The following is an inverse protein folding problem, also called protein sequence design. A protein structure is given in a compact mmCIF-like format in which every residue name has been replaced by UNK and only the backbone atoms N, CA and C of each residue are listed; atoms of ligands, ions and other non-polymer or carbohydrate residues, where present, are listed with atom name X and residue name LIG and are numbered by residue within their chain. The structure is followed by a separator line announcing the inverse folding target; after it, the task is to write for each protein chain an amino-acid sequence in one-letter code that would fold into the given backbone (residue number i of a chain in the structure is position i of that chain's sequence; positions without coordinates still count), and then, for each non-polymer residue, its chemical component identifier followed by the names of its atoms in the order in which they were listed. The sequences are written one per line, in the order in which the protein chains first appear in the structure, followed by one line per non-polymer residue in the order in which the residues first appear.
data_IF_973757501967
#
_entry.id   IF_973757501967
#
_cell.length_a   1.000
_cell.length_b   1.000
_cell.length_c   1.000
_cell.angle_alpha   90.00
_cell.angle_beta   90.00
_cell.angle_gamma   90.00
#
_symmetry.space_group_name_H-M   'P 1'
#
loop_
_entity.id
_entity.type
_entity.pdbx_description
1 polymer ?
#
# COMPACT_ATOMS: atom_id res chain seq x y z
N UNK A 1 -3.59 2.99 -25.79
CA UNK A 1 -2.88 4.26 -26.25
C UNK A 1 -2.45 4.08 -24.48
N UNK A 2 -1.24 3.94 -24.76
CA UNK A 2 -0.46 4.32 -23.38
C UNK A 2 0.83 5.31 -23.94
N UNK A 3 0.92 6.08 -23.40
CA UNK A 3 2.21 6.97 -24.32
C UNK A 3 3.12 6.30 -23.11
N UNK A 4 4.17 5.89 -23.99
CA UNK A 4 5.74 5.79 -23.43
C UNK A 4 6.47 6.79 -22.92
N UNK A 5 6.54 6.55 -21.41
CA UNK A 5 7.75 7.82 -20.63
C UNK A 5 7.54 8.54 -19.78
N UNK A 6 6.01 9.08 -19.36
CA UNK A 6 5.40 9.94 -17.76
C UNK A 6 5.73 8.98 -17.11
N UNK A 7 6.88 9.31 -15.92
CA UNK A 7 6.60 8.82 -14.66
C UNK A 7 6.14 9.03 -14.53
N UNK A 8 5.09 7.87 -14.13
CA UNK A 8 3.43 8.05 -12.87
C UNK A 8 4.09 8.62 -11.64
N UNK A 9 4.42 9.39 -11.09
CA UNK A 9 4.44 9.75 -10.02
C UNK A 9 3.93 8.99 -8.77
N UNK A 10 3.80 7.99 -8.40
CA UNK A 10 3.50 7.29 -7.68
C UNK A 10 3.80 7.94 -6.38
N UNK A 11 2.43 8.21 -5.26
CA UNK A 11 2.69 8.66 -3.94
C UNK A 11 2.89 7.30 -3.25
N UNK A 12 3.60 7.30 -1.80
CA UNK A 12 4.19 6.33 -1.22
C UNK A 12 2.87 5.66 -0.27
N UNK A 13 2.40 4.54 -0.61
CA UNK A 13 1.00 3.62 0.04
C UNK A 13 1.81 4.13 1.81
N UNK A 14 0.53 4.30 2.58
CA UNK A 14 1.22 5.04 3.78
C UNK A 14 1.26 3.72 4.47
N UNK A 15 0.93 2.39 4.42
CA UNK A 15 1.16 1.44 4.75
C UNK A 15 2.95 0.91 5.13
N UNK A 16 3.30 0.88 3.56
CA UNK A 16 4.62 -0.10 3.54
C UNK A 16 5.97 1.08 2.98
N UNK A 17 5.13 2.75 2.43
CA UNK A 17 5.68 3.28 1.90
C UNK A 17 6.79 3.24 0.41
N UNK A 18 6.83 2.23 0.00
CA UNK A 18 6.52 2.12 -1.17
C UNK A 18 6.11 2.94 -1.83
N UNK A 19 6.05 3.32 -3.24
CA UNK A 19 5.34 4.36 -4.11
C UNK A 19 4.48 3.41 -5.54
N UNK A 20 3.51 3.30 -5.28
CA UNK A 20 2.58 2.30 -5.98
C UNK A 20 0.87 2.91 -6.21
N UNK A 21 0.57 4.13 -5.26
CA UNK A 21 -0.72 4.37 -5.44
C UNK A 21 -0.56 5.47 -6.73
N UNK A 22 -1.34 5.87 -7.32
CA UNK A 22 -1.28 6.66 -8.07
C UNK A 22 -1.68 8.06 -8.35
N UNK A 23 -2.62 8.20 -7.04
CA UNK A 23 -3.09 9.49 -6.46
C UNK A 23 -3.91 9.24 -5.09
N UNK A 24 -3.00 9.96 -4.31
CA UNK A 24 -3.69 9.91 -2.77
C UNK A 24 -4.54 9.87 -2.62
N UNK A 25 -5.66 9.15 -1.54
CA UNK A 25 -6.96 8.63 -1.40
C UNK A 25 -7.87 8.41 -2.97
N UNK A 26 -7.11 7.67 -3.83
CA UNK A 26 -7.28 7.59 -4.70
C UNK A 26 -8.49 6.08 -4.95
N UNK A 27 -8.00 5.79 -3.85
CA UNK A 27 -8.87 3.94 -3.68
C UNK A 27 -7.95 2.76 -4.31
N UNK A 28 -6.62 2.92 -4.36
CA UNK A 28 -5.62 1.95 -5.22
C UNK A 28 -5.22 0.83 -4.22
N UNK A 29 -5.22 -0.44 -4.43
CA UNK A 29 -5.03 -0.86 -3.73
C UNK A 29 -3.33 -1.35 -3.72
N UNK A 30 -2.61 -1.05 -2.73
CA UNK A 30 -1.18 -1.45 -2.76
C UNK A 30 -0.62 -2.76 -3.69
N UNK A 31 -0.16 -3.19 -4.68
CA UNK A 31 0.10 -4.08 -4.99
C UNK A 31 1.32 -4.64 -4.06
N UNK A 32 2.09 -4.37 -3.61
CA UNK A 32 3.13 -4.52 -2.25
C UNK A 32 2.93 -5.14 -1.07
N UNK A 33 1.67 -4.72 -0.34
CA UNK A 33 1.66 -4.53 0.61
C UNK A 33 -0.17 -5.02 0.72
N UNK A 34 -0.71 -4.73 0.20
CA UNK A 34 -2.53 -4.88 0.01
C UNK A 34 -3.46 -3.76 1.08
N UNK A 35 -3.06 -3.03 0.88
CA UNK A 35 -3.70 -1.61 1.76
C UNK A 35 -4.18 -0.84 0.84
N UNK A 36 -5.81 -0.63 0.77
CA UNK A 36 -6.29 0.14 0.31
C UNK A 36 -6.21 0.97 0.78
N UNK A 37 -5.99 2.35 -0.23
CA UNK A 37 -5.98 3.90 0.09
C UNK A 37 -7.04 4.39 0.21
N UNK A 38 -7.57 4.25 1.37
CA UNK A 38 -9.09 4.82 1.94
C UNK A 38 -8.89 6.60 2.17
N UNK A 39 -8.00 7.28 2.29
CA UNK A 39 -7.86 8.81 2.60
C UNK A 39 -7.77 8.67 3.87
N UNK A 40 -7.75 7.68 4.98
CA UNK A 40 -7.08 7.48 6.22
C UNK A 40 -5.52 7.46 6.44
N UNK A 41 -5.32 9.01 6.83
CA UNK A 41 -3.51 8.49 7.55
C UNK A 41 -3.34 8.28 8.99
N UNK A 42 -4.89 8.58 9.50
CA UNK A 42 -4.61 8.43 10.92
C UNK A 42 -3.98 6.81 11.45
N UNK A 43 -2.80 6.66 12.06
CA UNK A 43 -2.39 5.13 11.70
C UNK A 43 -3.19 4.55 13.54
N UNK A 44 -3.90 5.17 14.37
CA UNK A 44 -5.20 4.49 15.20
C UNK A 44 -6.29 4.40 14.82
N UNK A 45 -7.16 5.04 14.04
CA UNK A 45 -8.20 5.04 13.60
C UNK A 45 -8.90 3.74 12.59
N UNK A 46 -9.64 3.45 12.58
CA UNK A 46 -9.91 1.63 12.43
C UNK A 46 -10.27 2.05 10.61
N UNK A 47 -9.53 1.54 9.83
CA UNK A 47 -9.74 1.38 8.37
C UNK A 47 -11.46 0.61 7.79
N UNK A 48 -12.48 0.85 7.66
CA UNK A 48 -13.70 -0.13 7.76
C UNK A 48 -13.36 -0.98 6.38
N UNK A 49 -12.11 -0.73 5.21
CA UNK A 49 -11.56 -1.10 3.81
C UNK A 49 -10.91 -2.38 4.13
N UNK A 50 -10.10 -1.84 4.83
CA UNK A 50 -8.62 -2.58 5.19
C UNK A 50 -9.11 -3.51 6.15
N UNK A 51 -10.26 -3.24 7.08
CA UNK A 51 -10.39 -4.21 8.22
C UNK A 51 -9.21 -4.02 9.89
N UNK A 52 -8.80 -3.24 9.73
CA UNK A 52 -7.72 -3.42 10.82
C UNK A 52 -7.12 -1.64 10.50
N UNK A 53 -6.72 -1.10 11.87
CA UNK A 53 -5.97 0.09 11.66
C UNK A 53 -4.77 0.03 10.61
N UNK A 54 -4.12 1.51 10.62
CA UNK A 54 -2.90 1.84 9.92
C UNK A 54 -1.67 1.07 10.22
N UNK A 55 -1.85 1.25 11.61
CA UNK A 55 -0.67 1.14 12.58
C UNK A 55 -0.45 -0.34 12.44
N UNK A 56 -1.65 -1.46 13.00
CA UNK A 56 -1.51 -2.72 12.65
C UNK A 56 -1.08 -3.04 11.26
N UNK A 57 -1.34 -2.70 10.30
CA UNK A 57 -0.96 -2.55 8.79
C UNK A 57 0.28 -2.49 8.99
N UNK A 58 0.71 -1.47 9.26
CA UNK A 58 2.51 -0.80 9.40
C UNK A 58 3.16 -2.23 10.04
N UNK A 59 2.67 -2.50 10.95
CA UNK A 59 3.27 -3.68 12.21
C UNK A 59 3.24 -4.92 10.90
N UNK A 60 2.09 -5.32 10.14
CA UNK A 60 1.84 -6.52 10.08
C UNK A 60 3.07 -6.67 8.35
N UNK A 61 2.66 -5.70 7.66
CA UNK A 61 3.98 -5.66 6.64
C UNK A 61 5.36 -5.44 6.64
N UNK A 62 5.94 -5.05 8.32
CA UNK A 62 7.60 -5.08 8.48
C UNK A 62 7.72 -6.71 9.27
N UNK A 63 7.05 -7.24 9.74
CA UNK A 63 6.91 -8.95 10.36
C UNK A 63 6.46 -9.76 9.07
N UNK A 64 5.97 -9.24 8.03
CA UNK A 64 4.99 -10.44 7.03
C UNK A 64 5.49 -10.46 6.14
N UNK A 65 5.41 -8.99 5.55
CA UNK A 65 5.31 -8.30 4.13
C UNK A 65 4.06 -8.30 3.80
N UNK A 66 2.88 -8.07 4.36
CA UNK A 66 1.81 -7.93 3.96
C UNK A 66 0.95 -7.01 5.04
N UNK A 67 -0.37 -6.62 4.64
CA UNK A 67 -0.69 -5.43 5.66
C UNK A 67 -1.66 -5.82 6.40
N UNK A 68 -2.28 -7.40 6.17
CA UNK A 68 -2.99 -8.24 6.77
C UNK A 68 -2.38 -9.84 6.56
N UNK A 69 -2.32 -10.75 7.34
CA UNK A 69 -2.47 -12.24 7.29
C UNK A 69 -2.53 -12.83 6.02
N UNK A 70 -4.01 -12.31 5.71
CA UNK A 70 -4.66 -12.97 4.51
C UNK A 70 -4.75 -12.47 3.51
N UNK A 71 -3.48 -11.69 2.98
CA UNK A 71 -2.68 -11.44 1.70
C UNK A 71 -1.38 -11.91 1.96
N UNK A 72 -0.72 -12.50 2.86
CA UNK A 72 0.77 -12.91 2.60
C UNK A 72 1.01 -13.86 0.77
N UNK A 73 0.14 -14.95 0.37
CA UNK A 73 0.37 -15.35 -0.50
C UNK A 73 -0.01 -14.92 -2.03
N UNK A 74 -0.78 -13.50 -2.23
CA UNK A 74 -1.14 -12.87 -2.86
C UNK A 74 -0.37 -11.35 -3.09
N UNK A 75 0.17 -10.65 -2.63
CA UNK A 75 0.89 -9.53 -1.86
C UNK A 75 2.71 -9.85 -3.21
N UNK A 76 2.93 -8.85 -4.11
CA UNK A 76 4.13 -8.81 -4.51
C UNK A 76 4.67 -9.44 -4.10
N UNK A 77 5.86 -10.30 -4.31
CA UNK A 77 7.41 -11.31 -3.68
C UNK A 77 8.29 -10.39 -4.29
N UNK A 78 8.17 -9.54 -5.16
CA UNK A 78 9.48 -8.73 -5.35
C UNK A 78 8.79 -6.89 -5.25
N UNK A 79 9.06 -6.25 -4.21
CA UNK A 79 8.80 -5.07 -3.73
C UNK A 79 8.86 -4.27 -3.89
N UNK A 80 11.03 -4.37 -4.61
CA UNK A 80 11.92 -3.54 -4.81
C UNK A 80 11.88 -3.17 -6.32
N UNK A 81 11.05 -3.98 -7.00
CA UNK A 81 9.99 -2.91 -8.01
C UNK A 81 9.82 -1.60 -8.25
N UNK A 82 9.26 -1.26 -6.54
CA UNK A 82 8.91 0.15 -6.70
C UNK A 82 10.19 1.04 -5.83
N UNK A 83 9.80 2.46 -5.78
CA UNK A 83 10.44 2.99 -5.02
C UNK A 83 10.50 2.98 -3.52
N UNK A 84 11.24 2.76 -2.26
CA UNK A 84 10.85 3.29 -1.10
C UNK A 84 10.71 4.92 -0.86
N UNK A 85 9.90 5.49 -0.53
CA UNK A 85 9.70 6.78 0.32
C UNK A 85 11.05 6.85 1.42
#
# INVERSE_FOLDING_TARGET
MGIEGEPLIYEPCPCCGYRTVEESAGYDVCPNCYWEDDGNDDPTKYSSVNHLTLQQGRDNFKQMGASDPAYIDIVNKHPNKYLKA
#
